data_IF_847699926486
#
_entry.id   IF_847699926486
#
_cell.length_a   1.000
_cell.length_b   1.000
_cell.length_c   1.000
_cell.angle_alpha   90.00
_cell.angle_beta   90.00
_cell.angle_gamma   90.00
#
_symmetry.space_group_name_H-M   'P 1'
#
loop_
_entity.id
_entity.type
_entity.pdbx_description
1 polymer ?
#
# COMPACT_ATOMS: atom_id res chain seq x y z
N UNK A 1 22.68 1.87 14.57
CA UNK A 1 21.59 1.07 13.85
C UNK A 1 21.21 2.17 12.68
N UNK A 2 20.80 1.51 11.74
CA UNK A 2 20.35 2.18 10.33
C UNK A 2 18.31 2.36 11.03
N UNK A 3 18.77 3.48 11.08
CA UNK A 3 17.00 3.69 11.17
C UNK A 3 16.05 3.36 9.88
N UNK A 4 14.97 3.17 10.50
CA UNK A 4 13.73 2.18 9.54
C UNK A 4 13.53 2.78 8.57
N UNK A 5 13.52 4.15 7.97
CA UNK A 5 13.45 4.94 6.65
C UNK A 5 14.43 4.38 5.99
N UNK A 6 15.81 4.13 6.52
CA UNK A 6 17.08 3.67 6.16
C UNK A 6 17.00 2.40 5.26
N UNK A 7 16.47 1.65 6.14
CA UNK A 7 15.97 0.53 5.41
C UNK A 7 15.16 0.19 4.42
N UNK A 8 14.06 0.52 4.47
CA UNK A 8 13.11 1.03 3.38
C UNK A 8 13.81 1.61 2.26
N UNK A 9 15.09 2.72 2.50
CA UNK A 9 15.24 3.32 0.99
C UNK A 9 16.56 1.92 0.69
N UNK A 10 17.22 1.36 1.52
CA UNK A 10 18.06 0.62 1.35
C UNK A 10 17.07 -0.55 0.27
N UNK A 11 16.00 -1.02 1.08
CA UNK A 11 15.32 -2.33 0.17
C UNK A 11 15.07 -1.46 -1.29
N UNK A 12 14.58 -0.32 -1.70
CA UNK A 12 13.90 0.02 -2.95
C UNK A 12 14.74 0.58 -3.88
N UNK A 13 16.61 0.34 -3.34
CA UNK A 13 17.44 0.69 -4.24
C UNK A 13 18.03 -0.42 -4.28
N UNK A 14 17.89 -1.92 -3.56
CA UNK A 14 18.10 -3.28 -3.85
C UNK A 14 16.64 -3.28 -5.22
N UNK A 15 15.54 -3.57 -5.18
CA UNK A 15 14.24 -3.67 -5.54
C UNK A 15 14.95 -2.79 -7.22
N UNK A 16 15.11 -1.58 -7.61
CA UNK A 16 14.93 -1.10 -8.52
C UNK A 16 16.54 -1.59 -9.18
N UNK A 17 17.59 -1.87 -8.74
CA UNK A 17 19.07 -2.94 -9.39
C UNK A 17 18.16 -3.74 -9.65
N UNK A 18 17.29 -4.89 -8.90
CA UNK A 18 16.79 -6.51 -9.49
C UNK A 18 15.66 -6.18 -10.29
N UNK A 19 14.86 -4.90 -10.84
CA UNK A 19 13.88 -4.67 -11.45
C UNK A 19 13.96 -5.44 -12.29
N UNK A 20 14.56 -5.54 -13.35
CA UNK A 20 14.59 -6.34 -14.64
C UNK A 20 14.24 -7.75 -14.45
N UNK A 21 14.33 -8.22 -13.30
CA UNK A 21 13.78 -9.54 -13.23
C UNK A 21 11.99 -9.76 -12.41
N UNK A 22 11.57 -9.15 -12.58
CA UNK A 22 10.13 -9.06 -12.12
C UNK A 22 9.67 -8.17 -12.64
N UNK A 23 10.21 -7.22 -14.06
CA UNK A 23 8.82 -6.42 -15.13
C UNK A 23 9.58 -6.31 -16.28
N UNK A 24 9.20 -6.83 -17.34
CA UNK A 24 9.64 -6.13 -18.73
C UNK A 24 9.42 -4.56 -18.84
N UNK A 25 8.63 -3.81 -17.75
CA UNK A 25 8.63 -2.41 -18.40
C UNK A 25 9.72 -1.70 -18.00
N UNK A 26 10.21 -1.16 -18.45
CA UNK A 26 11.34 0.10 -18.28
C UNK A 26 11.31 1.04 -17.02
N UNK A 27 9.94 1.36 -17.03
CA UNK A 27 9.72 2.63 -15.89
C UNK A 27 8.43 2.11 -14.86
N UNK A 28 9.17 1.98 -13.84
CA UNK A 28 7.64 2.29 -12.65
C UNK A 28 7.74 3.09 -11.36
N UNK A 29 6.79 3.35 -10.82
CA UNK A 29 6.93 4.68 -9.78
C UNK A 29 6.47 3.44 -8.67
N UNK A 30 7.30 3.89 -7.70
CA UNK A 30 7.10 3.44 -6.41
C UNK A 30 6.03 4.18 -5.49
N UNK A 31 5.25 3.90 -5.45
CA UNK A 31 4.57 4.95 -4.63
C UNK A 31 4.50 4.87 -3.01
N UNK A 32 4.94 5.92 -2.91
CA UNK A 32 4.88 6.50 -1.11
C UNK A 32 3.50 6.55 -0.75
N UNK A 33 3.60 6.10 1.11
CA UNK A 33 1.67 6.85 1.38
C UNK A 33 1.19 7.30 0.94
N UNK A 34 1.29 8.63 0.53
CA UNK A 34 0.39 10.15 0.08
C UNK A 34 0.01 9.08 -1.20
N UNK A 35 0.72 8.96 -2.26
CA UNK A 35 0.42 8.34 -3.41
C UNK A 35 -0.63 7.23 -3.52
N UNK A 36 -0.31 6.35 -2.48
CA UNK A 36 -1.06 4.80 -2.49
C UNK A 36 -2.11 5.50 -1.57
N UNK A 37 -3.07 6.06 -0.61
CA UNK A 37 -3.93 6.88 0.11
C UNK A 37 -4.87 7.66 -1.08
N UNK A 38 -3.67 8.36 -2.26
CA UNK A 38 -4.79 9.15 -2.89
C UNK A 38 -4.98 7.89 -4.00
N UNK A 39 -4.43 7.13 -4.86
CA UNK A 39 -5.35 5.75 -5.49
C UNK A 39 -6.01 4.93 -4.91
N UNK A 40 -5.96 4.49 -3.32
CA UNK A 40 -7.23 4.16 -2.61
C UNK A 40 -8.72 4.85 -2.43
N UNK A 41 -8.19 6.46 -2.39
CA UNK A 41 -9.29 7.29 -2.73
C UNK A 41 -9.72 7.30 -3.61
N UNK A 42 -9.41 7.54 -4.90
CA UNK A 42 -9.73 7.39 -6.33
C UNK A 42 -10.45 5.36 -6.32
N UNK A 43 -9.79 4.52 -5.77
CA UNK A 43 -10.02 3.69 -6.29
C UNK A 43 -11.57 3.43 -5.95
N UNK A 44 -11.81 3.76 -4.15
CA UNK A 44 -12.96 3.50 -3.75
C UNK A 44 -13.78 4.88 -4.02
N UNK A 45 -14.02 5.88 -4.80
CA UNK A 45 -14.44 6.91 -5.56
C UNK A 45 -15.11 6.16 -6.45
N UNK A 46 -14.63 5.09 -7.38
CA UNK A 46 -14.65 4.90 -8.69
C UNK A 46 -15.68 3.68 -8.03
N UNK A 47 -15.55 2.82 -7.33
CA UNK A 47 -16.57 1.68 -6.95
C UNK A 47 -17.77 2.32 -6.05
N UNK A 48 -17.50 3.57 -6.10
CA UNK A 48 -19.11 4.13 -5.56
C UNK A 48 -19.98 4.63 -6.42
N UNK A 49 -19.12 5.00 -7.69
CA UNK A 49 -19.94 5.57 -8.68
C UNK A 49 -20.32 4.71 -9.56
N UNK A 50 -19.87 3.04 -9.37
CA UNK A 50 -20.39 2.46 -9.89
C UNK A 50 -21.62 1.26 -9.35
N UNK A 51 -21.57 1.36 -8.15
CA UNK A 51 -22.55 0.95 -7.07
C UNK A 51 -23.81 2.22 -6.90
N UNK A 52 -23.43 3.23 -6.83
CA UNK A 52 -24.15 4.46 -6.00
C UNK A 52 -24.43 5.41 -7.06
N UNK A 53 -23.77 5.53 -8.16
CA UNK A 53 -23.86 6.78 -9.25
C UNK A 53 -22.60 7.82 -8.70
N UNK A 54 -22.53 8.10 -7.78
CA UNK A 54 -21.66 9.12 -7.42
C UNK A 54 -20.25 8.86 -6.89
N UNK A 55 -19.36 9.23 -7.36
CA UNK A 55 -18.13 9.61 -7.51
C UNK A 55 -17.02 10.32 -6.14
N UNK A 56 -17.69 9.56 -5.10
CA UNK A 56 -17.17 10.36 -3.83
C UNK A 56 -17.32 9.52 -2.66
N UNK A 57 -15.87 9.74 -1.66
CA UNK A 57 -15.68 9.07 -0.74
C UNK A 57 -15.26 9.97 0.15
N UNK A 58 -15.60 9.74 1.46
CA UNK A 58 -15.37 11.07 3.07
C UNK A 58 -14.11 9.94 3.22
N UNK A 59 -13.40 11.23 3.57
CA UNK A 59 -11.81 10.72 3.59
C UNK A 59 -11.70 9.95 5.26
N UNK A 60 -12.45 9.72 6.50
CA UNK A 60 -12.16 8.63 7.34
C UNK A 60 -12.75 7.44 6.85
N UNK A 61 -13.34 7.23 5.66
CA UNK A 61 -13.37 5.83 5.09
C UNK A 61 -12.57 5.37 4.15
N UNK A 62 -11.83 6.74 3.39
CA UNK A 62 -10.34 6.48 3.05
C UNK A 62 -9.72 5.85 4.01
N UNK A 63 -9.87 6.61 5.29
CA UNK A 63 -8.39 6.25 6.32
C UNK A 63 -8.48 4.72 6.79
N UNK A 64 -9.80 4.74 6.98
CA UNK A 64 -10.42 3.20 7.64
C UNK A 64 -10.09 1.79 7.01
N UNK A 65 -10.43 2.05 5.52
CA UNK A 65 -9.75 1.44 4.43
C UNK A 65 -8.45 1.11 4.11
N UNK A 66 -7.54 2.13 4.70
CA UNK A 66 -6.17 2.18 4.51
C UNK A 66 -5.80 1.31 5.38
N UNK A 67 -5.91 1.71 6.50
CA UNK A 67 -5.64 0.45 7.84
C UNK A 67 -5.93 -0.96 7.69
N UNK A 68 -7.28 -1.26 7.03
CA UNK A 68 -7.21 -2.55 6.51
C UNK A 68 -6.67 -3.11 5.59
N UNK A 69 -6.49 -2.89 4.78
CA UNK A 69 -5.44 -2.59 3.34
C UNK A 69 -4.56 -3.13 3.85
N UNK A 70 -3.45 -2.39 4.58
CA UNK A 70 -2.00 -2.50 5.10
C UNK A 70 -2.03 -3.55 6.03
N UNK A 71 -3.13 -4.52 6.86
CA UNK A 71 -2.58 -5.41 7.54
C UNK A 71 -3.55 -6.73 6.50
N UNK A 72 -4.71 -6.43 5.67
CA UNK A 72 -4.60 -7.75 4.92
C UNK A 72 -3.43 -7.70 3.68
N UNK A 73 -2.77 -6.99 3.21
CA UNK A 73 -1.68 -7.07 2.46
C UNK A 73 -0.60 -7.57 3.42
N UNK A 74 -0.39 -7.09 4.23
CA UNK A 74 0.75 -7.54 5.22
C UNK A 74 0.75 -8.99 5.59
N UNK A 75 -0.55 -9.41 5.70
CA UNK A 75 -1.32 -11.12 6.35
C UNK A 75 -0.99 -10.75 7.36
N UNK A 76 -1.65 -9.53 8.22
CA UNK A 76 -1.45 -9.31 9.72
C UNK A 76 -2.66 -9.58 9.85
N UNK A 77 -3.15 -10.17 11.65
CA UNK A 77 -4.31 -10.33 12.17
C UNK A 77 -5.24 -9.08 12.04
N UNK A 78 -6.29 -8.56 11.91
CA UNK A 78 -7.34 -7.57 11.73
C UNK A 78 -8.08 -8.02 13.48
N UNK A 79 -7.30 -7.80 14.21
CA UNK A 79 -8.07 -8.21 15.35
C UNK A 79 -8.57 -7.27 15.80
N UNK A 80 -9.97 -7.35 15.79
CA UNK A 80 -11.10 -6.01 15.91
C UNK A 80 -11.02 -4.77 15.08
N UNK A 81 -10.84 -5.10 13.57
CA UNK A 81 -11.17 -4.27 12.44
C UNK A 81 -12.40 -5.38 11.68
N UNK A 82 -13.23 -4.53 11.35
CA UNK A 82 -14.42 -5.00 10.41
C UNK A 82 -13.89 -4.69 9.11
N UNK A 83 -14.33 -5.63 7.79
CA UNK A 83 -13.97 -4.83 6.77
C UNK A 83 -14.43 -3.86 6.32
N UNK A 84 -13.76 -3.13 5.32
CA UNK A 84 -15.00 -2.04 4.80
C UNK A 84 -15.66 -1.98 3.76
N UNK A 85 -16.94 -1.43 3.66
CA UNK A 85 -18.05 -1.95 2.71
C UNK A 85 -17.31 -2.13 1.20
N UNK A 86 -17.88 -3.23 0.65
CA UNK A 86 -17.44 -3.30 -0.95
C UNK A 86 -15.76 -3.09 -1.15
N UNK A 87 -14.65 -4.41 0.34
CA UNK A 87 -13.44 -4.13 0.22
C UNK A 87 -13.09 -4.81 -0.90
N UNK A 88 -13.21 -6.06 -1.04
CA UNK A 88 -12.98 -6.93 -2.27
C UNK A 88 -13.34 -6.50 -3.73
N UNK A 89 -13.98 -5.27 -3.85
CA UNK A 89 -14.38 -4.50 -5.29
C UNK A 89 -13.41 -2.94 -4.99
N UNK A 90 -12.70 -3.03 -4.04
CA UNK A 90 -11.86 -1.36 -3.60
C UNK A 90 -10.48 -2.16 -4.26
N UNK A 91 -10.05 -3.29 -3.51
CA UNK A 91 -8.77 -3.78 -3.26
C UNK A 91 -8.90 -4.05 -4.96
N UNK A 92 -9.78 -4.67 -5.86
CA UNK A 92 -9.72 -5.02 -7.27
C UNK A 92 -9.73 -3.73 -8.28
N UNK A 93 -10.04 -2.77 -7.88
CA UNK A 93 -9.92 -1.47 -8.44
C UNK A 93 -8.62 -0.76 -8.00
N UNK A 94 -8.46 -0.65 -6.93
CA UNK A 94 -6.72 -0.27 -6.24
C UNK A 94 -5.62 -1.05 -7.14
N UNK A 95 -5.87 -2.10 -6.90
CA UNK A 95 -4.61 -3.12 -8.07
C UNK A 95 -4.79 -2.96 -9.44
N UNK A 96 -5.77 -2.56 -9.68
CA UNK A 96 -6.04 -2.04 -11.36
C UNK A 96 -5.67 -0.58 -11.86
N UNK A 97 -5.69 0.17 -10.70
CA UNK A 97 -5.08 1.20 -10.69
C UNK A 97 -3.93 1.37 -10.98
N UNK A 98 -3.28 0.71 -9.94
CA UNK A 98 -1.70 0.51 -9.95
C UNK A 98 -0.95 0.12 -11.08
N UNK A 99 -1.88 -1.09 -11.62
CA UNK A 99 -1.55 -1.88 -12.84
C UNK A 99 -1.60 -0.72 -13.98
N UNK A 100 -2.59 -0.27 -14.18
CA UNK A 100 -2.65 0.39 -15.32
C UNK A 100 -1.78 1.67 -15.20
N UNK A 101 -1.30 2.14 -14.39
CA UNK A 101 -0.57 3.16 -13.81
C UNK A 101 0.60 3.45 -13.82
N UNK A 102 1.43 1.60 -13.85
CA UNK A 102 2.65 1.04 -13.91
C UNK A 102 3.31 1.97 -12.60
N UNK A 103 2.13 1.79 -11.49
CA UNK A 103 2.73 2.23 -9.85
C UNK A 103 3.07 0.48 -9.72
N UNK A 104 3.63 0.69 -8.02
CA UNK A 104 3.85 -0.64 -7.35
C UNK A 104 3.46 0.31 -5.98
N UNK A 105 3.21 -0.07 -5.23
CA UNK A 105 2.59 0.21 -3.62
C UNK A 105 4.24 -0.18 -2.87
N UNK A 106 4.40 0.01 -1.50
CA UNK A 106 5.28 -0.28 -1.12
C UNK A 106 5.41 -1.26 -0.69
N UNK A 107 4.13 -2.01 0.00
CA UNK A 107 3.83 -3.64 0.25
C UNK A 107 4.40 -4.27 -0.55
N UNK A 108 3.75 -3.86 -1.78
CA UNK A 108 4.23 -5.22 -2.81
C UNK A 108 5.77 -5.32 -3.22
N UNK A 109 6.51 -4.17 -3.02
CA UNK A 109 7.82 -4.13 -2.96
C UNK A 109 8.46 -5.30 -1.79
N UNK A 110 8.10 -4.67 -0.48
CA UNK A 110 8.52 -5.45 0.82
C UNK A 110 8.00 -7.03 0.37
N UNK A 111 6.92 -6.97 -0.11
CA UNK A 111 6.63 -8.72 -0.12
C UNK A 111 6.90 -9.39 -1.04
N UNK A 112 7.76 -8.83 -2.70
CA UNK A 112 8.78 -9.30 -3.80
C UNK A 112 10.26 -8.95 -3.23
N UNK A 113 10.74 -8.34 -2.11
CA UNK A 113 11.87 -8.70 -1.49
C UNK A 113 11.68 -9.63 0.02
N UNK A 114 10.32 -10.22 0.38
CA UNK A 114 10.50 -11.04 1.56
C UNK A 114 11.70 -12.13 1.47
N UNK A 115 12.59 -12.47 0.62
CA UNK A 115 13.37 -13.21 1.02
C UNK A 115 14.51 -13.01 1.53
N UNK A 116 14.19 -11.36 1.93
CA UNK A 116 15.29 -10.60 2.66
C UNK A 116 14.90 -9.83 4.12
N UNK A 117 13.83 -10.11 4.33
CA UNK A 117 12.95 -9.48 5.51
C UNK A 117 12.55 -10.24 6.76
N UNK A 118 13.05 -10.35 7.99
CA UNK A 118 12.55 -10.75 8.76
C UNK A 118 10.78 -10.42 9.34
N UNK A 119 10.06 -11.77 9.86
CA UNK A 119 8.50 -10.97 10.62
C UNK A 119 8.47 -9.67 11.30
N UNK A 120 9.69 -9.60 12.02
CA UNK A 120 9.58 -8.26 13.37
C UNK A 120 9.46 -7.40 12.40
N UNK A 121 10.33 -7.27 11.57
CA UNK A 121 10.37 -5.68 10.40
C UNK A 121 9.10 -5.44 9.35
N UNK A 122 8.01 -6.60 9.77
CA UNK A 122 7.00 -6.44 8.81
C UNK A 122 5.43 -5.60 9.95
N UNK A 123 6.04 -6.17 11.09
CA UNK A 123 5.13 -4.90 12.19
C UNK A 123 5.31 -3.50 12.17
N UNK A 124 6.52 -3.61 12.13
CA UNK A 124 7.46 -1.70 11.94
C UNK A 124 7.13 -1.37 11.06
N UNK A 125 6.83 -2.15 9.51
CA UNK A 125 6.58 -1.43 8.53
C UNK A 125 5.02 -1.06 8.62
N UNK A 126 4.08 -1.79 9.39
CA UNK A 126 2.72 -1.72 9.54
C UNK A 126 2.42 -0.27 10.16
N UNK A 127 3.51 0.01 11.74
CA UNK A 127 3.22 1.38 12.21
C UNK A 127 3.81 2.61 11.36
N UNK A 128 4.53 2.22 10.81
CA UNK A 128 5.28 3.75 9.88
C UNK A 128 4.07 3.65 8.67
N UNK A 129 3.12 2.85 8.30
CA UNK A 129 2.52 3.39 7.37
C UNK A 129 0.64 3.29 7.87
N UNK A 130 0.68 3.49 9.12
CA UNK A 130 -0.31 3.68 9.97
C UNK A 130 -0.27 5.08 10.54
N UNK A 131 0.95 5.39 10.35
CA UNK A 131 1.35 7.11 11.45
C UNK A 131 1.63 6.45 12.57
N UNK A 132 1.33 4.99 13.33
CA UNK A 132 1.54 5.66 14.93
C UNK A 132 3.02 5.58 15.35
N UNK A 133 4.05 5.58 14.77
CA UNK A 133 5.41 6.20 14.65
C UNK A 133 5.41 8.08 14.08
N UNK A 134 5.00 8.97 15.41
CA UNK A 134 5.08 10.41 14.99
C UNK A 134 6.42 10.41 14.52
N UNK A 135 6.71 10.63 13.58
CA UNK A 135 8.18 11.67 13.33
C UNK A 135 8.06 12.53 12.23
N UNK A 136 8.35 13.65 13.77
CA UNK A 136 8.16 14.93 12.57
C UNK A 136 10.23 15.07 11.75
N UNK A 137 9.55 16.04 10.88
CA UNK A 137 10.70 16.07 10.12
C UNK A 137 11.62 16.95 10.53
#
# INVERSE_FOLDING_TARGET
>A
MATFQQKIVNMIKCFRRQWCLFSDSERTTVCGADCMMMALQLSMAEVNKQLHGDFTVSLSDVVETWKYLLHDKLGLTCENMEAPENYADIRKAYDSFLKRSNMLDLIDICQQCHTLIPESEIEEISHFFCGEESLVL
#
